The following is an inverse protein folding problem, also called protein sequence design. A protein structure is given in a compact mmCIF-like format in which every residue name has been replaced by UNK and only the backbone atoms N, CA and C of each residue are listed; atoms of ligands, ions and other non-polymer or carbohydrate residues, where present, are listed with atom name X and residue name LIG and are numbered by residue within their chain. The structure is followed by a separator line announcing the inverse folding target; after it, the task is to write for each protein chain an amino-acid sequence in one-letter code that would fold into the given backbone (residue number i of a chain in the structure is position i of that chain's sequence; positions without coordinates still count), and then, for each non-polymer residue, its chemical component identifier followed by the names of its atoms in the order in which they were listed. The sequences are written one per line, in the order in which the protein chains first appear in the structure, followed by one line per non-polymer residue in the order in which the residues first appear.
data_IF_307637106705
#
_entry.id   IF_307637106705
#
_cell.length_a   1.000
_cell.length_b   1.000
_cell.length_c   1.000
_cell.angle_alpha   90.00
_cell.angle_beta   90.00
_cell.angle_gamma   90.00
#
_symmetry.space_group_name_H-M   'P 1'
#
loop_
_entity.id
_entity.type
_entity.pdbx_description
1 polymer ?
#
# COMPACT_ATOMS: atom_id res chain seq x y z
N UNK A 1 -15.38 1.81 14.64
CA UNK A 1 -15.20 1.65 12.60
C UNK A 1 -15.77 0.43 12.15
N UNK A 2 -16.76 0.21 11.13
CA UNK A 2 -16.51 -1.07 10.70
C UNK A 2 -15.77 -1.03 10.02
N UNK A 3 -14.92 -2.69 9.87
CA UNK A 3 -13.90 -2.34 8.53
C UNK A 3 -14.12 -2.08 7.47
N UNK A 4 -13.56 -1.36 6.65
CA UNK A 4 -14.15 -0.95 4.69
C UNK A 4 -13.92 -2.41 3.93
N UNK A 5 -14.39 -2.50 3.06
CA UNK A 5 -14.29 -4.11 2.73
C UNK A 5 -13.23 -4.54 1.42
N UNK A 6 -12.32 -2.91 2.08
CA UNK A 6 -11.11 -3.22 1.17
C UNK A 6 -9.61 -3.96 2.23
N UNK A 7 -10.25 -3.17 3.12
CA UNK A 7 -9.16 -3.39 4.20
C UNK A 7 -9.58 -5.05 4.92
N UNK A 8 -10.67 -5.65 4.75
CA UNK A 8 -11.10 -6.99 5.30
C UNK A 8 -10.14 -7.90 4.15
N UNK A 9 -10.64 -7.36 2.45
CA UNK A 9 -9.49 -8.08 2.05
C UNK A 9 -8.03 -7.94 2.24
N UNK A 10 -7.35 -6.46 2.38
CA UNK A 10 -5.99 -6.53 3.14
C UNK A 10 -5.45 -7.86 4.18
N UNK A 11 -6.07 -7.69 5.21
CA UNK A 11 -6.18 -8.89 6.17
C UNK A 11 -6.38 -9.99 5.96
N UNK A 12 -6.90 -10.69 5.61
CA UNK A 12 -7.33 -12.48 4.68
C UNK A 12 -6.06 -11.94 3.95
N UNK A 13 -5.48 -11.22 2.39
CA UNK A 13 -4.62 -11.71 2.01
C UNK A 13 -3.23 -11.47 2.83
N UNK A 14 -2.89 -10.84 4.09
CA UNK A 14 -2.02 -10.67 5.33
C UNK A 14 -2.15 -11.79 6.14
N UNK A 15 -2.98 -12.51 6.40
CA UNK A 15 -3.11 -13.72 7.06
C UNK A 15 -2.57 -15.20 6.08
N UNK A 16 -3.34 -14.99 4.61
CA UNK A 16 -2.56 -15.93 3.67
C UNK A 16 -1.26 -15.90 3.88
N UNK A 17 -0.24 -14.45 3.50
CA UNK A 17 0.60 -14.77 3.20
C UNK A 17 1.91 -14.81 4.16
N UNK A 18 1.30 -14.19 5.42
CA UNK A 18 2.17 -14.28 6.71
C UNK A 18 1.77 -14.92 7.66
N UNK A 19 0.68 -15.61 7.62
CA UNK A 19 -0.10 -16.16 8.98
C UNK A 19 -0.39 -15.10 9.75
N UNK A 20 -0.80 -13.85 9.91
CA UNK A 20 -1.01 -13.41 10.90
C UNK A 20 -2.67 -12.74 10.73
N UNK A 21 -2.83 -13.08 12.07
CA UNK A 21 -4.42 -13.54 11.88
C UNK A 21 -5.24 -11.63 11.96
N UNK A 22 -6.52 -11.13 11.50
CA UNK A 22 -7.06 -10.09 11.10
C UNK A 22 -6.80 -9.55 12.20
N UNK A 23 -6.89 -8.27 12.50
CA UNK A 23 -7.29 -7.27 13.75
C UNK A 23 -9.02 -6.77 13.71
N UNK A 24 -8.92 -6.68 14.65
CA UNK A 24 -10.36 -6.70 15.16
C UNK A 24 -10.55 -4.75 14.77
N UNK A 25 -9.49 -4.42 14.36
CA UNK A 25 -9.61 -2.84 14.22
C UNK A 25 -9.18 -2.21 12.82
N UNK A 26 -9.23 -1.27 12.34
CA UNK A 26 -8.72 -0.47 10.97
C UNK A 26 -7.56 0.05 10.90
N UNK A 27 -7.20 0.53 12.34
CA UNK A 27 -5.86 1.59 12.71
C UNK A 27 -4.57 0.92 12.00
N UNK A 28 -4.32 1.75 11.18
CA UNK A 28 -2.62 1.15 10.42
C UNK A 28 -1.23 2.06 10.87
N UNK A 29 -1.69 3.23 11.73
CA UNK A 29 -0.11 3.71 12.14
C UNK A 29 0.77 3.14 12.54
N UNK A 30 0.44 1.47 13.10
CA UNK A 30 2.21 0.81 13.45
C UNK A 30 2.52 0.51 12.48
N UNK A 31 2.06 0.54 11.32
CA UNK A 31 2.83 0.22 9.84
C UNK A 31 3.53 2.03 9.33
N UNK A 32 2.93 2.56 9.78
CA UNK A 32 3.54 4.10 8.92
C UNK A 32 4.46 4.38 10.21
N UNK A 33 4.55 4.32 11.59
CA UNK A 33 5.58 4.18 12.41
C UNK A 33 6.83 3.53 12.09
N UNK A 34 6.80 2.85 11.43
CA UNK A 34 7.77 1.62 10.83
C UNK A 34 8.39 2.18 9.52
N UNK A 35 7.83 3.19 8.94
CA UNK A 35 8.49 3.69 7.79
C UNK A 35 7.49 3.49 6.39
N UNK A 36 6.21 2.65 6.67
CA UNK A 36 5.28 2.48 5.63
C UNK A 36 4.30 3.57 5.30
N UNK A 37 4.71 4.39 4.40
CA UNK A 37 3.95 5.13 3.59
C UNK A 37 2.70 5.10 2.91
N UNK A 38 1.33 4.96 3.73
CA UNK A 38 0.56 4.87 2.93
C UNK A 38 -0.18 6.46 2.78
N UNK A 39 -0.28 6.70 1.34
CA UNK A 39 -0.28 7.79 0.41
C UNK A 39 -1.19 7.17 -0.75
N UNK A 40 -2.42 8.45 -0.31
CA UNK A 40 -3.54 8.33 -1.44
C UNK A 40 -3.20 8.26 -2.78
N UNK A 41 -3.66 8.71 -4.23
CA UNK A 41 -3.59 9.48 -4.94
C UNK A 41 -4.44 10.86 -4.99
N UNK A 42 -5.21 10.39 -4.19
CA UNK A 42 -6.14 12.23 -4.22
C UNK A 42 -6.74 12.27 -1.92
N UNK A 43 -6.14 13.19 -1.45
CA UNK A 43 -6.36 13.13 -0.34
C UNK A 43 -7.23 13.68 0.36
N UNK A 44 -8.36 14.37 -0.56
CA UNK A 44 -9.31 14.63 0.01
C UNK A 44 -10.81 14.40 -0.78
N UNK A 45 -12.06 14.07 0.29
CA UNK A 45 -13.27 13.69 -0.57
C UNK A 45 -14.10 14.10 0.28
N UNK A 46 -15.80 14.29 -0.65
CA UNK A 46 -16.96 14.96 -0.05
C UNK A 46 -17.90 13.63 0.73
N UNK A 47 -18.25 13.84 1.53
CA UNK A 47 -19.00 12.83 2.56
C UNK A 47 -20.12 12.35 1.19
N UNK A 48 -20.27 11.09 1.40
CA UNK A 48 -20.65 9.74 0.01
C UNK A 48 -20.37 10.21 -1.13
N UNK A 49 -19.32 10.85 -1.68
CA UNK A 49 -19.56 11.31 -2.90
C UNK A 49 -17.71 10.55 -3.48
N UNK A 50 -18.28 9.36 -3.63
CA UNK A 50 -16.33 8.75 -4.04
C UNK A 50 -15.96 9.21 -5.26
N UNK A 51 -14.78 9.64 -5.27
CA UNK A 51 -13.75 10.07 -6.45
C UNK A 51 -14.25 11.77 -6.36
N UNK A 52 -15.01 12.32 -5.50
CA UNK A 52 -15.47 13.78 -5.81
C UNK A 52 -14.51 15.00 -6.14
N UNK A 53 -13.14 14.67 -5.06
CA UNK A 53 -12.39 15.53 -5.46
C UNK A 53 -11.15 14.93 -6.76
N UNK A 54 -11.16 13.92 -7.30
CA UNK A 54 -10.38 13.23 -8.49
C UNK A 54 -10.50 14.57 -9.56
N UNK A 55 -8.93 14.65 -10.07
CA UNK A 55 -8.52 15.49 -10.95
C UNK A 55 -8.79 17.11 -10.96
N UNK A 56 -8.76 17.34 -9.08
CA UNK A 56 -8.70 18.35 -8.73
C UNK A 56 -7.48 19.13 -7.92
N UNK A 57 -6.28 18.13 -8.26
CA UNK A 57 -4.66 18.86 -8.66
C UNK A 57 -4.13 18.09 -7.56
N UNK A 58 -4.84 17.06 -6.34
CA UNK A 58 -4.53 16.60 -5.95
C UNK A 58 -3.46 15.50 -6.06
N UNK A 59 -3.86 14.66 -7.07
CA UNK A 59 -3.18 14.15 -8.07
C UNK A 59 -1.08 14.77 -8.65
N UNK A 60 -1.48 15.91 -8.84
CA UNK A 60 -0.30 16.51 -9.06
C UNK A 60 0.66 16.75 -8.27
N UNK A 61 0.23 16.78 -6.65
CA UNK A 61 0.56 17.00 -5.66
C UNK A 61 1.50 15.73 -5.08
N UNK A 62 0.68 14.59 -5.16
CA UNK A 62 1.37 13.45 -4.46
C UNK A 62 2.05 12.44 -5.60
N UNK A 63 1.50 12.86 -6.69
CA UNK A 63 2.89 12.43 -7.95
C UNK A 63 4.36 13.12 -7.55
N UNK A 64 4.32 14.74 -7.54
CA UNK A 64 5.56 15.17 -6.82
C UNK A 64 6.01 14.15 -5.52
N UNK A 65 5.31 13.81 -4.22
CA UNK A 65 6.05 13.14 -3.80
C UNK A 65 6.03 11.69 -4.21
N UNK A 66 5.71 10.88 -4.97
CA UNK A 66 6.00 9.50 -5.61
C UNK A 66 7.55 10.25 -5.99
N UNK A 67 7.45 10.81 -6.74
CA UNK A 67 8.45 11.10 -8.05
C UNK A 67 10.29 11.58 -6.54
N UNK A 68 9.80 12.23 -5.45
CA UNK A 68 11.00 12.85 -4.75
C UNK A 68 11.25 11.55 -3.86
N UNK A 69 10.55 10.69 -3.12
CA UNK A 69 10.68 9.45 -2.41
C UNK A 69 11.09 8.29 -3.85
N UNK A 70 10.93 8.66 -4.93
CA UNK A 70 11.58 7.41 -5.60
C UNK A 70 12.71 8.34 -6.56
N UNK A 71 13.51 9.25 -6.29
CA UNK A 71 14.78 9.51 -6.23
C UNK A 71 15.53 9.84 -5.58
N UNK A 72 15.08 9.07 -3.84
CA UNK A 72 15.59 8.88 -2.64
C UNK A 72 17.32 8.00 -3.15
N UNK A 73 18.08 8.22 -2.38
CA UNK A 73 19.34 7.11 -2.25
C UNK A 73 19.18 5.93 -1.53
N UNK A 74 18.45 5.86 -0.44
CA UNK A 74 17.77 4.50 0.27
C UNK A 74 16.57 3.92 -0.55
N UNK A 75 16.83 2.83 -0.58
CA UNK A 75 16.12 1.64 -1.66
C UNK A 75 14.35 1.74 -0.65
N UNK A 76 13.85 1.68 -1.64
CA UNK A 76 12.21 1.93 -0.95
C UNK A 76 11.62 0.80 -2.02
N UNK A 77 10.58 0.50 -1.19
CA UNK A 77 9.64 -0.70 -1.66
C UNK A 77 8.31 0.35 -2.45
N UNK A 78 7.76 -0.37 -3.41
CA UNK A 78 6.83 0.32 -4.00
C UNK A 78 5.10 -0.35 -4.02
N UNK A 79 4.55 -0.66 -3.40
CA UNK A 79 3.61 -1.21 -3.45
C UNK A 79 2.48 -0.72 -4.12
N UNK A 80 1.98 -1.40 -5.37
CA UNK A 80 1.02 -0.28 -6.24
C UNK A 80 0.07 -1.41 -6.67
N UNK A 81 -0.81 -1.02 -6.08
CA UNK A 81 -2.40 -2.19 -5.92
C UNK A 81 -3.30 -1.45 -6.72
N UNK A 82 -3.70 -1.91 -8.03
CA UNK A 82 -4.44 -1.68 -8.84
C UNK A 82 -3.99 -0.57 -10.30
N UNK A 83 -4.69 -0.32 -11.16
CA UNK A 83 -4.37 0.37 -12.37
C UNK A 83 -4.01 1.70 -11.96
N UNK A 84 -4.83 2.04 -11.25
CA UNK A 84 -3.99 3.56 -11.18
C UNK A 84 -2.42 4.11 -10.37
N UNK A 85 -2.75 3.25 -9.08
CA UNK A 85 -1.22 3.07 -8.71
C UNK A 85 0.28 2.91 -9.39
N UNK A 86 -0.43 1.54 -9.92
CA UNK A 86 0.83 1.03 -11.52
C UNK A 86 0.93 2.16 -12.32
N UNK A 87 0.52 2.91 -13.00
CA UNK A 87 0.55 4.26 -13.65
C UNK A 87 1.77 4.86 -13.20
N UNK A 88 1.64 5.02 -11.91
CA UNK A 88 3.43 5.92 -10.83
C UNK A 88 4.28 5.08 -10.81
N UNK A 89 4.31 3.65 -11.33
CA UNK A 89 5.87 3.32 -11.49
C UNK A 89 6.50 4.16 -12.82
N UNK A 90 5.88 4.50 -13.21
CA UNK A 90 6.86 5.81 -14.60
C UNK A 90 7.97 6.98 -13.46
N UNK A 91 7.37 7.11 -12.68
CA UNK A 91 8.01 8.65 -11.98
C UNK A 91 8.99 7.49 -10.59
N UNK A 92 8.98 6.02 -10.64
CA UNK A 92 10.29 5.56 -10.20
C UNK A 92 11.38 4.93 -10.62
N UNK A 93 12.62 4.93 -10.32
CA UNK A 93 13.92 4.33 -10.81
C UNK A 93 14.02 2.73 -10.39
N UNK A 94 13.67 2.26 -11.09
CA UNK A 94 13.42 0.64 -11.09
C UNK A 94 14.73 -0.20 -11.33
N UNK A 95 15.73 0.94 -11.57
CA UNK A 95 17.66 0.32 -11.21
C UNK A 95 18.16 0.20 -9.63
N UNK A 96 16.94 0.87 -8.61
CA UNK A 96 17.38 1.17 -7.50
C UNK A 96 16.04 0.67 -6.50
N UNK A 97 14.98 1.08 -6.90
CA UNK A 97 13.84 0.85 -6.28
C UNK A 97 13.46 -0.74 -6.29
N UNK A 98 12.37 -1.33 -5.35
CA UNK A 98 11.66 -2.68 -6.05
C UNK A 98 10.06 -2.11 -6.14
N UNK A 99 9.52 -2.30 -6.84
CA UNK A 99 8.09 -2.33 -7.27
C UNK A 99 7.22 -3.49 -7.38
N UNK A 100 6.19 -3.70 -6.90
CA UNK A 100 5.82 -4.60 -6.22
C UNK A 100 4.21 -4.28 -6.73
N UNK A 101 3.84 -4.75 -7.72
CA UNK A 101 2.27 -4.73 -8.86
C UNK A 101 1.45 -5.84 -8.46
N UNK A 102 -0.09 -5.56 -8.03
CA UNK A 102 -0.92 -6.55 -7.79
C UNK A 102 -2.05 -5.65 -8.04
N UNK A 103 -3.22 -6.30 -8.88
CA UNK A 103 -5.09 -6.26 -8.74
C UNK A 103 -5.28 -5.07 -7.42
N UNK A 104 -6.34 -4.39 -7.47
CA UNK A 104 -6.62 -3.28 -6.34
C UNK A 104 -7.43 -4.66 -5.10
N UNK A 105 -7.26 -4.17 -3.92
CA UNK A 105 -8.01 -5.11 -2.99
C UNK A 105 -9.55 -4.94 -2.97
N UNK A 106 -10.00 -3.98 -3.59
CA UNK A 106 -11.67 -3.86 -3.62
C UNK A 106 -12.09 -5.36 -4.06
N UNK A 107 -13.32 -5.69 -3.39
CA UNK A 107 -14.41 -6.70 -4.01
C UNK A 107 -13.90 -6.78 -5.56
N UNK A 108 -14.05 -5.65 -6.11
CA UNK A 108 -14.38 -5.92 -7.63
C UNK A 108 -13.46 -6.30 -8.32
N UNK A 109 -12.06 -6.30 -7.48
CA UNK A 109 -10.62 -7.02 -8.43
C UNK A 109 -10.03 -7.56 -7.30
N UNK A 110 -9.94 -8.17 -6.76
CA UNK A 110 -9.51 -8.92 -5.38
C UNK A 110 -8.83 -10.53 -5.85
N UNK A 111 -10.21 -11.33 -6.42
CA UNK A 111 -10.65 -12.19 -6.60
C UNK A 111 -9.42 -12.32 -7.89
N UNK A 112 -8.96 -11.14 -8.85
CA UNK A 112 -8.42 -10.90 -10.45
C UNK A 112 -6.86 -11.47 -9.82
N UNK A 113 -6.39 -11.67 -9.15
CA UNK A 113 -4.71 -11.59 -8.61
C UNK A 113 -4.28 -10.85 -7.19
N UNK A 114 -5.51 -10.10 -6.72
CA UNK A 114 -4.82 -9.29 -5.54
C UNK A 114 -4.68 -10.67 -3.92
N UNK A 115 -5.48 -11.37 -4.44
CA UNK A 115 -5.83 -12.39 -3.04
C UNK A 115 -4.10 -13.91 -4.06
N UNK A 116 -3.15 -14.12 -3.11
CA UNK A 116 -2.22 -14.76 -3.50
C UNK A 116 -1.31 -14.01 -4.01
N UNK A 117 -1.33 -12.58 -4.30
CA UNK A 117 -0.07 -11.56 -4.57
C UNK A 117 0.83 -11.67 -3.36
N UNK A 118 0.85 -12.04 -2.31
CA UNK A 118 2.02 -12.04 -1.34
C UNK A 118 2.48 -10.73 -1.24
N UNK A 119 1.80 -9.76 -1.24
CA UNK A 119 2.91 -8.77 -0.76
C UNK A 119 3.31 -8.25 0.33
N UNK A 120 2.81 -8.49 1.20
CA UNK A 120 4.00 -8.21 2.57
C UNK A 120 5.31 -9.21 3.22
N UNK A 121 5.33 -10.52 2.47
CA UNK A 121 6.49 -11.48 3.01
C UNK A 121 7.33 -10.75 1.07
N UNK A 122 6.91 -10.40 0.31
CA UNK A 122 7.68 -9.69 -0.75
C UNK A 122 8.27 -8.19 -0.47
N UNK A 123 7.87 -7.44 0.07
CA UNK A 123 8.26 -6.51 0.62
C UNK A 123 9.45 -6.73 2.27
N UNK A 124 8.80 -7.40 2.74
CA UNK A 124 10.02 -7.76 3.84
C UNK A 124 11.24 -8.40 2.98
N UNK A 125 11.52 -9.15 1.99
CA UNK A 125 12.45 -9.77 1.30
C UNK A 125 13.19 -9.29 0.46
N UNK A 126 12.57 -7.98 0.19
CA UNK A 126 12.90 -6.63 -0.52
C UNK A 126 14.05 -6.31 0.31
N UNK A 127 13.43 -5.64 1.58
CA UNK A 127 14.33 -5.10 1.87
C UNK A 127 15.08 -5.69 2.70
N UNK A 128 14.65 -6.75 3.50
CA UNK A 128 16.11 -7.37 3.80
C UNK A 128 17.08 -7.57 2.56
N UNK A 129 17.14 -7.72 1.22
CA UNK A 129 18.18 -7.77 0.19
C UNK A 129 18.88 -6.73 0.03
N UNK A 130 17.98 -5.67 0.80
CA UNK A 130 18.49 -3.81 0.73
C UNK A 130 19.20 -3.90 1.90
N UNK A 131 19.56 -5.01 3.08
CA UNK A 131 19.78 -4.59 4.13
C UNK A 131 19.30 -3.77 5.35
N UNK A 132 18.01 -3.80 4.65
CA UNK A 132 16.99 -2.82 5.72
C UNK A 132 16.22 -3.77 6.60
N UNK A 133 15.39 -3.11 7.70
CA UNK A 133 15.11 -4.21 8.77
C UNK A 133 13.25 -4.64 7.88
N UNK A 134 12.83 -5.78 8.08
CA UNK A 134 11.62 -6.38 7.87
C UNK A 134 10.35 -5.37 8.69
N UNK A 135 9.50 -5.68 7.58
CA UNK A 135 8.28 -4.63 8.67
C UNK A 135 7.62 -5.78 9.58
N UNK A 136 7.08 -5.29 10.36
CA UNK A 136 6.30 -5.98 11.65
C UNK A 136 4.44 -5.51 11.25
N UNK A 137 4.15 -6.28 10.29
CA UNK A 137 2.61 -6.47 9.47
C UNK A 137 1.45 -6.90 10.68
N UNK A 138 2.01 -7.30 11.88
CA UNK A 138 1.09 -7.67 13.08
C UNK A 138 0.30 -6.17 13.52
N UNK A 139 -0.50 -6.33 13.89
CA UNK A 139 -1.57 -5.13 14.59
C UNK A 139 -1.87 -5.52 15.75
N UNK A 140 -1.54 -4.31 16.91
CA UNK A 140 -1.89 -5.22 18.32
C UNK A 140 -4.08 -5.55 18.36
N UNK A 141 -3.91 -5.98 19.83
CA UNK A 141 -5.71 -5.93 20.10
C UNK A 141 -6.43 -4.70 19.66
N UNK A 142 -5.04 -3.61 20.23
CA UNK A 142 -6.26 -2.18 20.99
C UNK A 142 -5.32 -1.27 19.00
N UNK A 143 -6.14 -0.06 19.13
CA UNK A 143 -5.82 0.88 18.14
C UNK A 143 -4.55 1.63 19.00
#
# INVERSE_FOLDING_TARGET
VRLPPSLVNIFKELEADLGIPPSAHGNLCSWAEQGVLMLNTTLTVRAHQPASHQGRGWETFTDRVIGHVGAKAEHVVFVLWGSHARKKKALVDQSRHTILESPHPSPLSAHRGFFGSRPFSAVNVALERAGQSPIDWQLGATP
#
